data_IF_699557307355
#
_entry.id   IF_699557307355
#
_cell.length_a   1.000
_cell.length_b   1.000
_cell.length_c   1.000
_cell.angle_alpha   90.00
_cell.angle_beta   90.00
_cell.angle_gamma   90.00
#
_symmetry.space_group_name_H-M   'P 1'
#
loop_
_entity.id
_entity.type
_entity.pdbx_description
1 polymer ?
#
# COMPACT_ATOMS: atom_id res chain seq x y z
N UNK A 1 -18.26 40.60 55.75
CA UNK A 1 -18.71 40.16 55.96
C UNK A 1 -18.48 39.37 53.89
N UNK A 2 -18.59 38.39 53.81
CA UNK A 2 -17.77 37.66 52.68
C UNK A 2 -17.50 38.44 51.37
N UNK A 3 -15.92 38.64 51.17
CA UNK A 3 -15.68 38.96 49.37
C UNK A 3 -15.42 37.63 48.52
N UNK A 4 -16.79 37.66 47.66
CA UNK A 4 -16.61 36.66 46.70
C UNK A 4 -15.04 36.62 45.77
N UNK A 5 -14.44 35.92 45.46
CA UNK A 5 -13.44 35.79 44.55
C UNK A 5 -14.05 34.69 43.34
N UNK A 6 -14.97 35.57 42.62
CA UNK A 6 -14.82 34.86 41.14
C UNK A 6 -13.55 34.49 40.26
N UNK A 7 -12.97 33.19 40.51
CA UNK A 7 -12.18 32.55 39.22
C UNK A 7 -13.05 32.14 38.30
N UNK A 8 -12.12 32.85 37.11
CA UNK A 8 -12.67 32.76 35.54
C UNK A 8 -11.75 32.05 34.90
N UNK A 9 -12.40 30.59 35.19
CA UNK A 9 -11.50 29.24 34.07
C UNK A 9 -11.42 29.61 32.69
N UNK A 10 -10.26 29.78 32.40
CA UNK A 10 -10.35 29.79 30.05
C UNK A 10 -10.25 29.01 30.32
N UNK A 11 -11.33 28.16 29.78
CA UNK A 11 -11.40 27.15 28.79
C UNK A 11 -10.99 27.43 27.81
N UNK A 12 -9.81 26.84 27.19
CA UNK A 12 -9.18 27.08 25.82
C UNK A 12 -9.83 26.17 25.39
N UNK A 13 -10.71 25.91 24.21
CA UNK A 13 -11.40 25.28 23.06
C UNK A 13 -10.40 25.06 22.16
N UNK A 14 -9.31 23.94 22.32
CA UNK A 14 -8.67 23.36 20.93
C UNK A 14 -9.76 23.08 19.80
N UNK A 15 -10.13 24.02 19.28
CA UNK A 15 -10.76 23.39 17.90
C UNK A 15 -9.74 22.60 16.94
N UNK A 16 -10.38 21.32 17.18
CA UNK A 16 -8.62 20.66 16.15
C UNK A 16 -9.58 20.80 14.37
N UNK A 17 -8.70 21.48 14.14
CA UNK A 17 -9.52 21.58 12.36
C UNK A 17 -9.13 20.33 11.90
N UNK A 18 -10.13 19.75 11.35
CA UNK A 18 -10.27 18.69 10.52
C UNK A 18 -10.24 18.86 9.22
N UNK A 19 -8.86 18.94 9.03
CA UNK A 19 -8.52 19.14 6.98
C UNK A 19 -9.15 17.91 6.52
N UNK A 20 -9.75 17.98 5.70
CA UNK A 20 -10.59 16.97 4.55
C UNK A 20 -9.46 17.21 3.63
N UNK A 21 -7.89 15.92 4.08
CA UNK A 21 -7.02 15.44 3.38
C UNK A 21 -8.31 14.87 1.84
N UNK A 22 -7.93 15.24 0.76
CA UNK A 22 -8.16 14.88 -1.01
C UNK A 22 -7.21 13.85 -0.90
N UNK A 23 -7.63 12.61 -0.66
CA UNK A 23 -6.82 11.20 -1.52
C UNK A 23 -6.51 11.25 -2.68
N UNK A 24 -5.84 12.06 -3.35
CA UNK A 24 -5.71 11.96 -4.85
C UNK A 24 -3.83 11.27 -5.19
N UNK A 25 -3.98 10.13 -6.15
CA UNK A 25 -2.76 9.93 -6.58
C UNK A 25 -2.00 11.26 -7.37
N UNK A 26 -1.03 11.58 -7.20
CA UNK A 26 -0.61 12.50 -7.96
C UNK A 26 -0.16 11.11 -9.56
N UNK A 27 -0.61 11.32 -10.66
CA UNK A 27 0.05 11.19 -12.31
C UNK A 27 1.66 11.45 -12.02
N UNK A 28 2.26 11.29 -11.62
CA UNK A 28 3.80 11.03 -11.98
C UNK A 28 3.51 9.76 -13.11
N UNK A 29 4.32 10.32 -14.09
CA UNK A 29 4.48 9.30 -15.02
C UNK A 29 5.55 8.34 -15.19
N UNK A 30 5.05 7.34 -14.38
CA UNK A 30 6.22 6.42 -13.58
C UNK A 30 6.03 5.13 -14.36
N UNK A 31 6.56 4.40 -15.04
CA UNK A 31 6.83 2.88 -15.43
C UNK A 31 7.75 1.68 -15.01
N UNK A 32 6.90 0.73 -14.82
CA UNK A 32 7.56 -0.73 -14.46
C UNK A 32 8.56 -1.13 -14.73
N UNK A 33 9.96 -1.40 -14.84
CA UNK A 33 10.68 -1.61 -15.44
C UNK A 33 10.48 -2.88 -15.91
N UNK A 34 10.85 -3.03 -17.43
CA UNK A 34 10.10 -3.65 -18.69
C UNK A 34 10.64 -5.43 -18.28
N UNK A 35 11.68 -5.53 -17.38
CA UNK A 35 12.35 -7.47 -16.76
C UNK A 35 10.90 -7.69 -15.88
N UNK A 36 10.81 -6.75 -14.79
CA UNK A 36 9.76 -6.77 -14.07
C UNK A 36 8.34 -6.94 -14.56
N UNK A 37 8.05 -6.18 -15.71
CA UNK A 37 6.57 -6.10 -16.59
C UNK A 37 6.52 -7.70 -17.15
N UNK A 38 7.36 -8.08 -17.83
CA UNK A 38 7.66 -9.18 -18.35
C UNK A 38 7.50 -10.49 -17.80
N UNK A 39 7.92 -10.21 -16.35
CA UNK A 39 7.95 -11.41 -15.15
C UNK A 39 6.57 -11.36 -14.68
N UNK A 40 6.12 -9.82 -14.40
CA UNK A 40 4.73 -10.25 -13.80
C UNK A 40 3.74 -10.46 -14.55
N UNK A 41 4.08 -10.42 -16.43
CA UNK A 41 2.61 -10.49 -17.21
C UNK A 41 2.88 -12.05 -17.31
N UNK A 42 3.55 -12.77 -16.85
CA UNK A 42 3.62 -14.72 -16.95
C UNK A 42 2.84 -14.97 -15.93
N UNK A 43 2.72 -14.30 -15.00
CA UNK A 43 1.90 -14.87 -13.78
C UNK A 43 0.44 -14.95 -14.29
N UNK A 44 -0.17 -13.91 -15.04
CA UNK A 44 -1.71 -13.48 -15.77
C UNK A 44 -1.64 -14.67 -16.78
N UNK A 45 -2.83 -15.35 -16.88
CA UNK A 45 -3.61 -16.17 -17.80
C UNK A 45 -4.34 -15.27 -18.50
N UNK A 46 -4.71 -16.41 -19.69
CA UNK A 46 -6.17 -15.64 -20.66
C UNK A 46 -7.28 -15.98 -19.26
N UNK A 47 -8.35 -14.96 -19.84
CA UNK A 47 -9.49 -14.69 -19.12
C UNK A 47 -10.06 -16.16 -19.36
N UNK A 48 -10.48 -16.75 -17.70
CA UNK A 48 -10.95 -18.07 -17.10
C UNK A 48 -10.04 -18.45 -16.56
N UNK A 49 -8.98 -18.26 -16.67
CA UNK A 49 -7.48 -19.01 -16.13
C UNK A 49 -7.44 -18.93 -15.17
N UNK A 50 -7.53 -19.33 -13.81
CA UNK A 50 -7.03 -18.64 -12.63
C UNK A 50 -5.60 -18.11 -12.73
N UNK A 51 -5.41 -16.94 -11.57
CA UNK A 51 -4.11 -16.62 -12.13
C UNK A 51 -2.99 -17.63 -11.45
N UNK A 52 -2.26 -17.39 -12.42
CA UNK A 52 -0.85 -18.35 -12.07
C UNK A 52 0.19 -18.10 -11.04
N UNK A 53 -0.41 -18.52 -9.64
CA UNK A 53 0.51 -18.67 -8.31
C UNK A 53 1.60 -19.32 -8.28
N UNK A 54 2.57 -19.09 -9.10
CA UNK A 54 3.63 -19.22 -9.22
C UNK A 54 4.47 -19.24 -7.36
N UNK A 55 5.40 -19.89 -7.22
CA UNK A 55 5.90 -20.09 -5.81
C UNK A 55 5.83 -18.86 -4.80
N UNK A 56 5.72 -17.81 -5.35
CA UNK A 56 5.54 -16.61 -4.44
C UNK A 56 4.91 -16.97 -3.19
N UNK A 57 5.43 -16.07 -1.82
CA UNK A 57 4.49 -16.26 -0.71
C UNK A 57 4.07 -15.49 -0.68
N UNK A 58 2.34 -16.30 -0.66
CA UNK A 58 0.99 -15.46 -0.03
C UNK A 58 0.93 -14.37 0.64
N UNK A 59 0.39 -13.21 0.52
CA UNK A 59 0.22 -11.99 2.01
C UNK A 59 -1.03 -12.43 2.29
N UNK A 60 -1.34 -11.93 3.61
CA UNK A 60 -2.35 -11.14 4.31
C UNK A 60 -2.82 -10.23 3.70
N UNK A 61 -4.00 -10.18 2.48
CA UNK A 61 -4.36 -9.16 2.09
C UNK A 61 -5.15 -7.91 2.76
N UNK A 62 -5.83 -8.15 3.84
CA UNK A 62 -5.72 -7.01 5.23
C UNK A 62 -4.20 -6.41 5.63
N UNK A 63 -3.45 -7.11 5.41
CA UNK A 63 -1.82 -6.36 6.56
C UNK A 63 -1.04 -5.68 5.73
N UNK A 64 -1.23 -5.03 4.24
CA UNK A 64 -0.12 -4.03 3.82
C UNK A 64 -0.40 -2.61 4.62
N UNK A 65 0.83 -2.51 5.23
CA UNK A 65 1.54 -1.03 5.53
C UNK A 65 2.20 -0.30 4.76
N UNK A 66 2.39 0.52 5.34
CA UNK A 66 3.53 1.49 4.71
C UNK A 66 4.45 2.11 6.12
N UNK A 67 5.58 1.71 5.71
CA UNK A 67 6.54 2.10 7.42
C UNK A 67 7.46 3.35 7.71
N UNK A 68 7.37 3.91 6.68
CA UNK A 68 7.89 5.13 6.71
C UNK A 68 8.71 5.89 5.97
N UNK A 69 9.33 4.52 4.98
CA UNK A 69 10.37 5.05 3.78
C UNK A 69 9.81 5.94 2.87
N UNK A 70 11.00 7.33 2.98
CA UNK A 70 10.54 8.20 1.84
C UNK A 70 10.35 8.09 0.54
N UNK A 71 10.07 6.75 -0.07
CA UNK A 71 10.09 6.11 -1.41
C UNK A 71 8.45 5.95 -1.10
N UNK A 72 7.47 6.92 -1.31
CA UNK A 72 6.40 6.92 -1.98
C UNK A 72 5.55 5.50 -2.58
N UNK A 73 4.74 4.87 -2.08
CA UNK A 73 3.69 3.48 -2.20
C UNK A 73 3.41 3.77 -3.71
N UNK A 74 3.86 3.37 -4.60
CA UNK A 74 3.72 3.46 -6.14
C UNK A 74 3.08 1.83 -6.89
N UNK A 75 1.72 2.51 -7.84
CA UNK A 75 1.17 1.42 -7.97
C UNK A 75 1.10 1.07 -9.56
N UNK A 76 1.72 0.42 -10.21
CA UNK A 76 1.49 0.14 -11.37
C UNK A 76 0.62 -1.08 -11.87
N UNK A 77 -0.44 -0.77 -13.31
CA UNK A 77 -0.99 -1.71 -13.75
C UNK A 77 -0.05 -2.59 -14.15
N UNK A 78 -0.26 -3.79 -14.48
CA UNK A 78 0.30 -4.89 -14.92
C UNK A 78 -0.54 -5.41 -16.01
N UNK A 79 -1.29 -5.70 -16.18
CA UNK A 79 -3.04 -6.28 -17.44
C UNK A 79 -3.73 -6.44 -16.47
N UNK A 80 -4.84 -6.49 -17.28
CA UNK A 80 -6.52 -7.25 -17.31
C UNK A 80 -6.71 -8.13 -17.85
N UNK A 81 -7.41 -9.21 -17.54
CA UNK A 81 -8.19 -10.60 -17.80
C UNK A 81 -9.58 -10.33 -18.37
N UNK A 82 -10.14 -9.37 -17.94
CA UNK A 82 -12.05 -9.45 -18.18
C UNK A 82 -11.90 -7.65 -18.70
N UNK A 83 -13.35 -7.90 -19.75
CA UNK A 83 -13.66 -6.56 -20.21
C UNK A 83 -14.30 -5.43 -19.56
N UNK A 84 -14.53 -5.23 -18.50
CA UNK A 84 -14.83 -4.00 -17.64
C UNK A 84 -14.20 -3.06 -17.20
N UNK A 85 -14.58 -1.95 -17.88
CA UNK A 85 -13.43 -0.26 -17.29
C UNK A 85 -13.50 -0.27 -16.03
N UNK A 86 -12.43 -1.23 -15.52
CA UNK A 86 -12.57 -1.01 -13.70
C UNK A 86 -11.95 0.30 -13.31
N UNK A 87 -11.93 0.87 -11.83
CA UNK A 87 -11.44 1.82 -11.31
C UNK A 87 -10.36 1.14 -9.89
N UNK A 88 -9.38 1.83 -9.57
CA UNK A 88 -8.49 1.29 -8.66
C UNK A 88 -8.26 2.21 -7.86
N UNK A 89 -8.49 1.59 -6.55
CA UNK A 89 -9.20 2.69 -5.31
C UNK A 89 -8.13 2.13 -4.26
N UNK A 90 -7.70 3.46 -3.34
CA UNK A 90 -7.26 2.76 -2.02
C UNK A 90 -7.92 3.75 -0.50
N UNK A 91 -7.70 3.12 0.73
CA UNK A 91 -8.03 4.46 1.84
C UNK A 91 -6.35 3.80 2.84
N UNK A 92 -6.44 5.10 2.92
CA UNK A 92 -5.68 4.97 4.10
C UNK A 92 -5.70 4.98 5.84
N UNK A 93 -5.83 3.82 6.36
CA UNK A 93 -5.85 3.44 7.84
C UNK A 93 -7.64 3.83 7.64
N UNK A 94 -8.26 3.13 7.04
CA UNK A 94 -10.11 3.37 7.06
C UNK A 94 -10.71 4.63 6.62
N UNK A 95 -9.48 5.42 5.88
CA UNK A 95 -9.87 6.76 5.31
C UNK A 95 -10.91 6.53 4.31
N UNK A 96 -11.29 7.69 3.78
CA UNK A 96 -12.18 8.09 2.29
C UNK A 96 -11.24 7.15 1.44
N UNK A 97 -12.32 6.90 0.56
CA UNK A 97 -11.39 5.94 -0.96
C UNK A 97 -10.93 7.34 -1.95
N UNK A 98 -9.70 6.92 -1.87
CA UNK A 98 -8.73 7.60 -2.75
C UNK A 98 -8.55 7.15 -3.92
N UNK A 99 -8.48 7.78 -5.63
CA UNK A 99 -8.42 7.16 -6.41
C UNK A 99 -7.28 6.63 -7.13
N UNK A 100 -6.91 5.59 -7.44
CA UNK A 100 -5.42 5.48 -8.32
C UNK A 100 -5.57 6.08 -9.98
N UNK A 101 -6.20 4.55 -10.39
CA UNK A 101 -6.83 4.81 -11.77
C UNK A 101 -8.11 4.99 -11.89
N UNK A 102 -8.90 5.87 -12.67
CA UNK A 102 -10.24 5.92 -13.10
C UNK A 102 -10.47 5.48 -14.15
N UNK A 103 -9.98 4.62 -14.57
CA UNK A 103 -9.87 3.56 -16.21
C UNK A 103 -8.80 3.22 -16.13
N UNK A 104 -9.19 1.48 -15.76
CA UNK A 104 -8.83 0.43 -16.09
C UNK A 104 -8.77 -0.09 -17.13
N UNK A 105 -8.27 0.13 -18.17
CA UNK A 105 -7.93 -0.59 -19.66
C UNK A 105 -6.94 -0.29 -20.61
N UNK A 106 -6.79 -1.11 -21.07
CA UNK A 106 -5.65 -0.95 -22.53
C UNK A 106 -5.92 -1.37 -23.60
N UNK A 107 -4.91 -1.12 -24.63
CA UNK A 107 -5.26 -1.92 -25.76
C UNK A 107 -3.94 -2.61 -25.85
N UNK A 108 -3.48 -3.19 -24.99
CA UNK A 108 -2.54 -3.97 -24.89
C UNK A 108 -2.46 -4.70 -23.99
N UNK A 109 -3.73 -5.33 -23.32
CA UNK A 109 -4.11 -6.16 -21.98
C UNK A 109 -4.27 -7.60 -23.11
N UNK A 110 -4.30 -8.77 -22.35
CA UNK A 110 -5.13 -9.66 -22.46
C UNK A 110 -6.22 -9.74 -22.96
N UNK A 111 -7.25 -8.82 -22.70
CA UNK A 111 -8.71 -8.23 -23.33
C UNK A 111 -8.22 -6.79 -23.72
N UNK A 112 -8.06 -6.87 -24.91
CA UNK A 112 -7.94 -5.27 -25.76
C UNK A 112 -9.03 -4.24 -25.57
N UNK A 113 -8.67 -3.34 -25.07
CA UNK A 113 -9.66 -2.09 -25.34
C UNK A 113 -9.63 -1.03 -26.06
N UNK A 114 -10.40 -1.11 -27.14
CA UNK A 114 -9.67 -0.32 -28.19
C UNK A 114 -9.30 1.34 -28.26
N UNK A 115 -9.66 2.16 -27.34
CA UNK A 115 -9.77 3.26 -26.55
C UNK A 115 -9.08 3.30 -24.94
N UNK A 116 -8.35 2.03 -24.14
CA UNK A 116 -8.24 1.82 -23.34
C UNK A 116 -7.00 2.83 -22.82
N UNK A 117 -7.53 3.24 -21.56
CA UNK A 117 -6.80 4.67 -20.91
C UNK A 117 -5.00 3.97 -20.65
N UNK A 118 -4.61 2.75 -20.44
CA UNK A 118 -3.68 2.70 -19.63
C UNK A 118 -2.84 2.25 -20.74
N UNK A 119 -0.88 1.97 -20.46
CA UNK A 119 -0.03 1.13 -20.96
C UNK A 119 0.34 0.46 -20.38
N UNK A 120 0.88 -1.00 -20.26
CA UNK A 120 1.18 -2.23 -19.28
C UNK A 120 2.18 -1.35 -18.77
N UNK A 121 2.49 -1.59 -17.34
CA UNK A 121 3.45 -0.95 -16.54
C UNK A 121 3.37 0.02 -16.28
N UNK A 122 2.34 0.86 -16.30
CA UNK A 122 2.30 2.58 -16.20
C UNK A 122 1.70 2.48 -14.96
N UNK A 123 2.32 3.57 -13.98
CA UNK A 123 2.32 3.59 -12.56
C UNK A 123 1.94 4.75 -12.16
N UNK A 124 1.62 5.00 -10.90
CA UNK A 124 1.00 6.64 -9.88
C UNK A 124 1.90 6.34 -8.80
N UNK A 125 2.65 7.34 -8.14
CA UNK A 125 2.79 7.43 -6.63
C UNK A 125 1.47 8.09 -6.32
N UNK A 126 1.20 7.32 -5.31
CA UNK A 126 0.38 7.54 -4.03
C UNK A 126 0.83 8.58 -3.15
N UNK A 127 0.12 9.55 -2.72
CA UNK A 127 0.42 11.23 -1.87
C UNK A 127 1.27 10.35 -0.77
N UNK A 128 2.29 11.26 0.12
CA UNK A 128 2.91 11.20 1.15
C UNK A 128 2.22 10.50 2.10
N UNK A 129 2.41 10.04 2.84
CA UNK A 129 2.03 9.62 4.24
C UNK A 129 2.46 9.99 5.17
N UNK A 130 1.30 10.16 6.39
CA UNK A 130 2.19 10.78 7.84
C UNK A 130 2.00 9.56 9.21
N UNK A 131 3.11 9.18 9.68
CA UNK A 131 2.91 7.99 10.58
C UNK A 131 2.96 6.94 9.94
N UNK A 132 2.36 5.77 10.84
CA UNK A 132 2.19 4.18 10.55
C UNK A 132 0.93 4.08 9.92
N UNK A 133 0.94 3.48 8.53
CA UNK A 133 -0.28 3.74 7.95
C UNK A 133 -0.23 2.50 7.17
N UNK A 134 -1.68 1.63 7.34
CA UNK A 134 -2.06 0.52 6.75
C UNK A 134 -3.01 1.34 5.61
N UNK A 135 -2.46 0.22 4.66
CA UNK A 135 -3.09 0.67 3.05
C UNK A 135 -4.26 -0.71 2.52
N UNK A 136 -5.70 -0.01 2.52
CA UNK A 136 -6.23 -1.16 1.48
C UNK A 136 -6.28 -0.62 0.16
N UNK A 137 -6.65 -1.35 -0.61
CA UNK A 137 -6.39 -1.39 -2.11
C UNK A 137 -7.97 -2.04 -2.77
N UNK A 138 -8.86 -1.37 -3.50
CA UNK A 138 -10.10 -1.55 -3.80
C UNK A 138 -10.24 -1.50 -5.35
N UNK A 139 -10.93 -2.37 -5.52
CA UNK A 139 -11.99 -2.23 -7.61
C UNK A 139 -12.90 -1.89 -7.18
N UNK A 140 -13.27 -0.86 -7.61
CA UNK A 140 -14.83 -0.53 -8.51
C UNK A 140 -14.98 -1.08 -9.61
N UNK A 141 -15.84 -2.13 -9.33
CA UNK A 141 -16.20 -2.75 -10.83
C UNK A 141 -17.13 -2.35 -12.17
N UNK A 142 -16.39 -2.49 -13.21
CA UNK A 142 -16.92 -1.09 -14.00
C UNK A 142 -17.45 0.08 -13.72
N UNK A 143 -16.20 0.52 -13.05
CA UNK A 143 -16.30 1.90 -12.29
C UNK A 143 -16.47 3.08 -13.37
N UNK A 144 -15.51 3.01 -14.75
CA UNK A 144 -15.36 3.93 -15.72
C UNK A 144 -16.89 4.23 -16.30
N UNK A 145 -17.51 3.24 -16.42
CA UNK A 145 -19.22 3.31 -16.60
C UNK A 145 -20.29 3.26 -15.68
N UNK A 146 -20.02 3.78 -14.41
CA UNK A 146 -20.70 3.95 -13.35
C UNK A 146 -20.98 3.00 -12.57
N UNK A 147 -20.37 1.36 -12.62
CA UNK A 147 -20.67 0.07 -11.69
C UNK A 147 -20.01 0.81 -10.36
N UNK A 148 -20.74 0.16 -9.93
CA UNK A 148 -20.98 0.52 -8.52
C UNK A 148 -20.41 -0.54 -6.66
N UNK A 149 -20.36 -1.73 -7.77
CA UNK A 149 -19.62 -2.75 -6.77
C UNK A 149 -18.23 -2.12 -6.49
N UNK A 150 -17.68 -2.30 -5.28
CA UNK A 150 -16.64 -2.04 -4.72
C UNK A 150 -15.81 -3.69 -3.84
N UNK A 151 -15.06 -3.90 -4.70
CA UNK A 151 -14.15 -5.25 -3.96
C UNK A 151 -12.61 -4.53 -2.75
N UNK A 152 -12.59 -5.18 -2.31
CA UNK A 152 -11.18 -5.08 -1.40
C UNK A 152 -10.69 -6.39 -0.50
N UNK A 153 -9.63 -6.10 -0.09
CA UNK A 153 -10.08 -7.30 1.45
C UNK A 153 -10.21 -7.96 1.78
N UNK A 154 -10.02 -9.19 2.52
CA UNK A 154 -10.87 -10.17 2.83
C UNK A 154 -11.04 -9.46 4.38
N UNK A 155 -11.14 -8.59 5.29
CA UNK A 155 -11.32 -7.85 6.52
C UNK A 155 -12.44 -6.77 5.61
N UNK A 156 -12.82 -6.83 4.93
CA UNK A 156 -13.87 -5.82 4.10
C UNK A 156 -14.83 -6.69 3.52
N UNK A 157 -15.36 -7.88 4.01
CA UNK A 157 -16.67 -8.56 3.93
C UNK A 157 -17.46 -7.82 3.98
N UNK A 158 -18.66 -7.97 3.43
CA UNK A 158 -20.00 -7.18 4.41
C UNK A 158 -19.73 -6.20 4.79
N UNK A 159 -18.79 -5.34 4.79
CA UNK A 159 -18.12 -4.10 5.49
C UNK A 159 -18.83 -2.87 4.51
N UNK A 160 -18.07 -1.60 5.03
CA UNK A 160 -18.47 -0.35 4.40
C UNK A 160 -17.21 0.46 4.69
N UNK A 161 -16.69 1.37 3.72
CA UNK A 161 -15.37 2.27 3.67
C UNK A 161 -16.21 3.58 3.00
N UNK A 162 -15.88 4.70 3.49
CA UNK A 162 -16.58 6.10 3.21
C UNK A 162 -17.91 5.45 2.66
N UNK A 163 -18.82 4.87 3.76
CA UNK A 163 -20.16 4.69 3.30
C UNK A 163 -20.44 3.92 2.21
N UNK A 164 -19.22 3.40 1.54
CA UNK A 164 -19.88 2.13 0.29
C UNK A 164 -19.60 1.07 0.82
N UNK A 165 -20.41 0.44 0.35
CA UNK A 165 -20.23 -1.27 0.82
C UNK A 165 -19.43 -1.53 -0.09
N UNK A 166 -18.61 -2.82 0.47
CA UNK A 166 -17.55 -3.15 -0.19
C UNK A 166 -17.50 -4.83 0.19
N UNK A 167 -17.36 -5.62 -1.13
CA UNK A 167 -17.76 -7.24 -0.68
C UNK A 167 -18.66 -7.91 -0.27
N UNK A 168 -19.95 -7.15 -1.09
CA UNK A 168 -21.05 -7.05 -0.17
C UNK A 168 -21.74 -8.59 -0.72
N UNK A 169 -21.48 -9.49 -1.45
CA UNK A 169 -21.59 -10.70 -1.20
C UNK A 169 -21.01 -11.73 -0.41
N UNK A 170 -19.76 -11.08 0.15
CA UNK A 170 -19.15 -11.91 1.52
C UNK A 170 -18.20 -12.95 1.19
N UNK A 171 -17.50 -12.33 -0.52
CA UNK A 171 -16.75 -13.57 -1.30
C UNK A 171 -15.23 -12.51 -0.67
N UNK A 172 -14.05 -13.07 -0.83
CA UNK A 172 -13.03 -12.98 -1.80
C UNK A 172 -12.92 -12.04 -2.58
N UNK A 173 -12.66 -11.11 -3.31
CA UNK A 173 -12.55 -10.25 -4.24
C UNK A 173 -11.04 -10.18 -4.06
N UNK A 174 -10.23 -10.37 -3.95
CA UNK A 174 -8.60 -9.57 -4.12
C UNK A 174 -7.56 -10.86 -3.36
N UNK A 175 -6.83 -10.72 -4.37
CA UNK A 175 -5.54 -11.93 -4.05
C UNK A 175 -4.26 -10.92 -3.78
N UNK A 176 -3.31 -11.56 -2.44
CA UNK A 176 -1.61 -10.59 -2.56
C UNK A 176 -0.88 -11.19 -2.00
N UNK A 177 0.42 -11.35 -3.56
CA UNK A 177 1.03 -11.90 -3.07
C UNK A 177 2.49 -11.25 -3.51
N UNK A 178 3.93 -11.73 -2.62
CA UNK A 178 5.02 -11.10 -2.70
C UNK A 178 6.25 -11.17 -3.56
N UNK A 179 6.70 -10.08 -4.38
CA UNK A 179 7.74 -10.77 -4.95
C UNK A 179 8.92 -9.77 -4.90
N UNK A 180 9.76 -10.60 -4.61
CA UNK A 180 11.79 -9.32 -3.74
C UNK A 180 12.14 -9.77 -5.76
N UNK A 181 12.20 -8.36 -5.56
CA UNK A 181 13.43 -7.84 -6.93
C UNK A 181 14.79 -7.84 -6.67
N UNK A 182 15.39 -9.23 -6.99
CA UNK A 182 16.81 -9.15 -6.34
C UNK A 182 17.85 -7.83 -7.12
N UNK A 183 17.23 -7.62 -8.46
CA UNK A 183 18.09 -6.24 -8.73
C UNK A 183 18.49 -5.09 -8.13
N UNK A 184 16.70 -4.54 -7.87
CA UNK A 184 16.10 -3.56 -6.72
C UNK A 184 16.46 -3.65 -5.15
N UNK A 185 16.61 -4.91 -5.02
CA UNK A 185 16.28 -5.35 -3.46
C UNK A 185 15.50 -5.01 -3.01
N UNK A 186 14.08 -4.52 -3.25
CA UNK A 186 13.05 -4.47 -2.83
C UNK A 186 11.76 -5.21 -3.06
N UNK A 187 11.16 -5.24 -2.12
CA UNK A 187 9.63 -6.25 -2.69
C UNK A 187 8.90 -5.58 -3.11
N UNK A 188 7.52 -6.22 -3.95
CA UNK A 188 5.96 -5.98 -5.25
C UNK A 188 5.37 -6.88 -4.05
N UNK A 189 4.05 -6.10 -4.24
CA UNK A 189 2.98 -6.75 -3.56
C UNK A 189 2.11 -7.10 -4.92
N UNK A 190 1.76 -8.11 -5.65
CA UNK A 190 1.37 -8.47 -6.90
C UNK A 190 0.05 -8.71 -6.01
N UNK A 191 -0.81 -7.94 -6.86
CA UNK A 191 -2.37 -7.82 -6.25
C UNK A 191 -3.31 -7.97 -7.60
N UNK A 192 -4.11 -9.25 -7.39
CA UNK A 192 -5.42 -9.88 -8.25
C UNK A 192 -6.34 -9.37 -7.56
N UNK A 193 -7.27 -9.22 -8.99
CA UNK A 193 -8.83 -8.88 -8.69
C UNK A 193 -9.84 -10.11 -9.22
N UNK A 194 -11.00 -10.34 -8.61
CA UNK A 194 -11.96 -10.79 -8.88
C UNK A 194 -13.23 -9.55 -9.33
N UNK A 195 -13.56 -9.18 -10.07
CA UNK A 195 -14.40 -8.33 -10.20
C UNK A 195 -15.93 -8.35 -10.62
N UNK A 196 -16.66 -9.70 -10.85
CA UNK A 196 -17.77 -10.29 -11.24
C UNK A 196 -18.08 -10.45 -9.91
N UNK A 197 -19.68 -10.33 -9.38
CA UNK A 197 -20.37 -10.98 -8.46
C UNK A 197 -21.01 -12.05 -8.13
N UNK A 198 -20.26 -12.66 -7.05
CA UNK A 198 -21.11 -14.22 -6.88
C UNK A 198 -19.90 -15.28 -6.38
N UNK A 199 -20.22 -16.25 -6.72
CA UNK A 199 -19.99 -17.72 -6.19
C UNK A 199 -19.53 -18.41 -7.76
N UNK A 200 -18.11 -19.07 -7.86
CA UNK A 200 -18.01 -19.91 -9.33
C UNK A 200 -18.99 -20.29 -10.15
N UNK A 201 -19.40 -19.84 -11.23
CA UNK A 201 -20.23 -19.87 -12.20
C UNK A 201 -21.65 -19.72 -11.17
N UNK A 202 -21.90 -18.90 -10.77
CA UNK A 202 -23.33 -18.26 -9.94
C UNK A 202 -23.66 -17.28 -11.32
N UNK A 203 -25.06 -17.27 -11.93
CA UNK A 203 -25.43 -17.18 -12.95
C UNK A 203 -26.97 -16.45 -12.57
N UNK A 204 -27.56 -15.27 -12.77
CA UNK A 204 -28.81 -14.41 -13.03
C UNK A 204 -28.69 -13.44 -12.02
N UNK A 205 -29.43 -12.61 -11.75
CA UNK A 205 -29.64 -11.75 -11.02
C UNK A 205 -28.23 -10.58 -11.01
N UNK A 206 -27.63 -10.67 -9.94
CA UNK A 206 -26.33 -9.51 -9.89
C UNK A 206 -25.42 -10.53 -10.27
N UNK A 207 -25.66 -11.67 -10.07
CA UNK A 207 -24.50 -12.77 -10.56
C UNK A 207 -24.34 -12.57 -12.38
N UNK A 208 -22.95 -12.44 -12.86
CA UNK A 208 -22.25 -12.39 -14.35
C UNK A 208 -21.57 -13.37 -14.79
N UNK A 209 -21.72 -14.52 -14.17
CA UNK A 209 -20.80 -15.78 -14.40
C UNK A 209 -19.18 -15.48 -13.52
N UNK A 210 -19.10 -15.22 -12.75
CA UNK A 210 -17.86 -15.38 -11.46
C UNK A 210 -16.97 -17.02 -11.92
N UNK A 211 -15.75 -16.55 -12.25
CA UNK A 211 -15.02 -17.59 -12.70
C UNK A 211 -14.53 -17.39 -11.80
N UNK A 212 -13.98 -16.40 -10.78
CA UNK A 212 -12.80 -16.44 -9.17
C UNK A 212 -11.61 -16.86 -9.94
N UNK A 213 -11.30 -16.52 -10.95
CA UNK A 213 -9.51 -16.46 -11.80
C UNK A 213 -8.66 -15.49 -11.37
N UNK A 214 -9.34 -14.61 -10.37
CA UNK A 214 -8.44 -12.95 -9.74
C UNK A 214 -7.31 -12.71 -10.92
N UNK A 215 -7.93 -12.78 -12.10
CA UNK A 215 -7.13 -12.02 -13.17
C UNK A 215 -7.64 -11.20 -14.03
N UNK A 216 -8.83 -10.60 -13.56
CA UNK A 216 -9.98 -9.59 -14.47
C UNK A 216 -9.36 -8.26 -14.00
N UNK A 217 -8.13 -8.41 -12.97
CA UNK A 217 -7.09 -6.62 -13.45
C UNK A 217 -6.07 -6.97 -12.14
N UNK A 218 -4.25 -6.87 -12.61
CA UNK A 218 -3.58 -7.03 -11.94
C UNK A 218 -2.77 -6.02 -11.62
N UNK A 219 -2.26 -5.59 -10.69
CA UNK A 219 -1.48 -4.26 -9.85
C UNK A 219 -0.23 -5.31 -9.61
N UNK A 220 1.08 -4.22 -9.67
CA UNK A 220 2.12 -4.38 -9.18
C UNK A 220 2.06 -3.31 -7.85
N UNK A 221 2.38 -3.10 -6.55
CA UNK A 221 2.24 -2.49 -5.80
C UNK A 221 3.59 -1.68 -5.24
N UNK A 222 4.69 -0.98 -5.06
CA UNK A 222 6.02 -0.86 -4.48
C UNK A 222 5.72 -0.14 -3.25
N UNK A 223 6.70 -0.24 -2.33
CA UNK A 223 7.22 0.54 -0.93
C UNK A 223 5.96 0.33 0.19
N UNK A 224 5.56 -0.99 0.34
CA UNK A 224 4.80 -1.72 1.34
C UNK A 224 5.60 -2.49 2.10
N UNK A 225 5.47 -2.77 3.36
CA UNK A 225 5.58 -3.64 3.83
C UNK A 225 4.41 -4.62 4.83
N UNK A 226 4.77 -5.83 5.57
CA UNK A 226 4.29 -6.53 5.41
C UNK A 226 4.11 -7.12 7.21
N UNK A 227 4.47 -5.61 8.05
CA UNK A 227 4.93 -5.59 9.23
C UNK A 227 4.45 -4.51 9.27
N UNK A 228 3.20 -4.46 10.94
CA UNK A 228 2.67 -3.19 11.16
C UNK A 228 4.07 -2.94 11.74
N UNK A 229 3.91 -1.31 11.22
CA UNK A 229 4.94 -0.36 11.38
C UNK A 229 5.20 0.04 13.27
N UNK A 230 6.31 0.03 13.65
CA UNK A 230 6.32 0.54 15.53
C UNK A 230 5.29 1.37 15.72
N UNK A 231 4.85 1.70 16.79
CA UNK A 231 3.61 3.10 17.02
C UNK A 231 4.34 3.98 17.75
N UNK A 232 5.32 3.57 17.83
CA UNK A 232 6.19 4.59 19.37
C UNK A 232 8.02 4.45 18.44
N UNK A 233 8.17 5.97 18.23
CA UNK A 233 9.60 6.29 17.71
C UNK A 233 10.55 5.05 18.68
N UNK A 234 11.07 3.97 17.88
CA UNK A 234 12.10 3.52 18.32
C UNK A 234 13.28 4.73 18.67
N UNK A 235 13.76 4.40 19.76
CA UNK A 235 15.21 5.73 20.17
C UNK A 235 15.69 5.22 18.43
N UNK A 236 16.20 5.53 18.04
CA UNK A 236 17.28 5.14 17.06
C UNK A 236 18.75 5.90 17.56
N UNK A 237 19.87 5.49 18.47
CA UNK A 237 20.62 6.45 19.13
C UNK A 237 21.38 6.87 17.70
N UNK A 238 21.69 8.12 17.68
CA UNK A 238 22.21 9.18 16.83
C UNK A 238 23.77 8.34 16.38
N UNK A 239 23.98 7.79 15.17
CA UNK A 239 25.17 8.06 15.16
C UNK A 239 26.48 8.29 15.78
N UNK A 240 26.11 9.95 16.07
CA UNK A 240 26.75 10.50 17.53
C UNK A 240 26.41 9.91 18.85
N UNK A 241 25.87 9.38 19.22
CA UNK A 241 25.87 8.56 20.69
C UNK A 241 27.19 7.02 20.42
N UNK A 242 27.12 6.45 19.38
CA UNK A 242 28.19 5.93 18.74
C UNK A 242 29.39 5.96 18.65
N UNK A 243 29.69 7.45 18.27
CA UNK A 243 30.79 7.88 18.27
C UNK A 243 31.75 8.46 19.41
N UNK A 244 30.82 9.08 20.38
CA UNK A 244 31.20 9.80 21.43
C UNK A 244 31.51 8.42 22.41
N UNK A 245 31.30 7.10 22.24
CA UNK A 245 31.89 6.25 22.73
C UNK A 245 32.74 5.82 22.22
N UNK A 246 33.30 6.34 20.99
CA UNK A 246 34.98 6.06 20.59
C UNK A 246 35.72 6.63 20.92
N UNK A 247 35.22 8.22 20.98
CA UNK A 247 36.11 9.63 21.62
C UNK A 247 36.38 9.20 22.91
N UNK A 248 35.40 8.39 23.68
CA UNK A 248 36.47 8.33 25.38
C UNK A 248 37.21 7.33 25.32
N UNK A 249 37.22 6.26 24.35
CA UNK A 249 38.49 4.66 24.77
C UNK A 249 39.62 5.52 23.67
N UNK A 250 39.97 6.68 22.97
CA UNK A 250 41.02 7.17 22.26
C UNK A 250 42.04 8.51 23.65
N UNK A 251 40.86 9.17 24.12
CA UNK A 251 41.52 9.52 25.27
C UNK A 251 41.78 9.08 26.48
N UNK A 252 41.77 7.82 27.05
CA UNK A 252 42.11 6.94 28.14
C UNK A 252 43.71 6.65 27.90
N UNK A 253 43.96 6.01 26.94
CA UNK A 253 45.50 5.40 26.53
C UNK A 253 46.71 6.06 26.53
N UNK A 254 46.95 7.59 26.38
CA UNK A 254 47.96 8.11 26.72
C UNK A 254 48.38 9.41 27.77
N UNK A 255 48.77 8.10 29.00
CA UNK A 255 48.65 8.95 30.10
C UNK A 255 49.62 7.82 31.42
N UNK A 256 50.23 6.69 30.99
CA UNK A 256 51.31 6.90 31.84
C UNK A 256 52.21 5.63 31.50
N UNK A 257 53.54 6.58 31.08
CA UNK A 257 54.39 6.58 31.35
C UNK A 257 55.39 6.86 32.63
N UNK A 258 55.71 6.15 33.13
CA UNK A 258 55.79 6.43 34.82
C UNK A 258 57.32 6.38 34.78
N UNK A 259 58.30 7.43 34.81
CA UNK A 259 59.52 7.57 35.30
C UNK A 259 60.09 6.91 36.50
N UNK A 260 60.77 6.20 36.19
CA UNK A 260 61.86 5.53 37.30
C UNK A 260 62.81 6.03 37.18
N UNK A 261 64.06 6.43 37.35
CA UNK A 261 64.97 6.29 38.37
C UNK A 261 65.50 7.73 38.94
N UNK A 262 65.77 7.41 40.83
CA UNK A 262 65.83 8.89 41.32
C UNK A 262 67.32 9.27 41.25
N UNK A 263 67.76 10.07 41.85
CA UNK A 263 69.04 10.76 41.55
C UNK A 263 69.40 10.39 43.57
N UNK A 264 70.57 10.90 43.88
CA UNK A 264 71.64 10.70 44.74
C UNK A 264 71.48 9.84 45.54
N UNK A 265 72.86 9.68 46.61
CA UNK A 265 74.34 10.77 46.69
C UNK A 265 75.45 9.46 46.34
#
# INVERSE_FOLDING_TARGET
MKKLSTQLGLATICALSVTTFSTSAEAAGLSLRSDLLTTFNQLIQAERVPFNELALPKLDNSRLFWDGNPNSVQAYFVNEGAGYRNQLLFAANDGPLGMIFNDVSSTQSILSEGDGALSLGQGVALQEFFGPTQLSFFLRANGFNGGQNIYGSDDYRNSTVGNQPVNSDGLTHMIAYNYFDEVAQENYTIIGFEDLWGELGASGGKNEGSDRDFNDVVFAIKGLSYRQPPTEPTDVPEPSALLGLFGLVLLGGAGLQRQSSQPSS
#
